data_IF_825606169246
#
_entry.id   IF_825606169246
#
_cell.length_a   1.000
_cell.length_b   1.000
_cell.length_c   1.000
_cell.angle_alpha   90.00
_cell.angle_beta   90.00
_cell.angle_gamma   90.00
#
_symmetry.space_group_name_H-M   'P 1'
#
loop_
_entity.id
_entity.type
_entity.pdbx_description
1 polymer ?
#
# COMPACT_ATOMS: atom_id res chain seq x y z
N UNK A 1 -19.72 -13.78 3.18
CA UNK A 1 -19.42 -12.93 4.94
C UNK A 1 -18.91 -11.76 4.42
N UNK A 2 -18.38 -11.28 4.15
CA UNK A 2 -17.78 -9.78 3.76
C UNK A 2 -18.96 -9.41 3.42
N UNK A 3 -19.49 -9.61 1.93
CA UNK A 3 -20.98 -8.81 0.89
C UNK A 3 -22.01 -9.42 1.88
N UNK A 4 -22.65 -9.87 3.04
CA UNK A 4 -23.42 -9.27 2.99
C UNK A 4 -23.50 -8.56 4.80
N UNK A 5 -22.65 -8.79 5.20
CA UNK A 5 -22.30 -7.35 6.05
C UNK A 5 -21.77 -5.77 5.96
N UNK A 6 -21.29 -5.73 6.55
CA UNK A 6 -20.29 -4.19 6.28
C UNK A 6 -19.64 -3.82 5.17
N UNK A 7 -18.89 -4.83 4.16
CA UNK A 7 -18.18 -5.03 3.38
C UNK A 7 -17.10 -4.95 3.61
N UNK A 8 -16.33 -4.88 4.84
CA UNK A 8 -15.06 -4.43 4.95
C UNK A 8 -14.51 -6.05 5.31
N UNK A 9 -12.96 -5.85 4.98
CA UNK A 9 -12.13 -6.53 4.75
C UNK A 9 -10.33 -6.27 5.59
N UNK A 10 -9.92 -7.11 5.96
CA UNK A 10 -9.01 -6.61 6.04
C UNK A 10 -7.32 -7.52 5.13
N UNK A 11 -6.87 -6.79 4.43
CA UNK A 11 -5.69 -7.15 3.54
C UNK A 11 -4.40 -6.94 3.97
N UNK A 12 -3.74 -8.20 4.15
CA UNK A 12 -2.32 -8.01 4.70
C UNK A 12 -1.52 -9.11 3.36
N UNK A 13 -0.23 -8.32 3.28
CA UNK A 13 0.76 -9.71 2.70
C UNK A 13 0.68 -10.68 3.62
N UNK A 14 1.30 -12.01 2.34
CA UNK A 14 1.83 -13.27 2.87
C UNK A 14 3.46 -12.67 2.69
N UNK A 15 4.50 -13.14 3.61
CA UNK A 15 5.76 -13.18 3.75
C UNK A 15 6.63 -14.18 2.54
N UNK A 16 5.99 -15.20 2.38
CA UNK A 16 6.53 -16.11 1.12
C UNK A 16 5.03 -16.83 0.67
N UNK A 17 4.91 -16.39 -0.74
CA UNK A 17 4.13 -16.82 -1.51
C UNK A 17 3.87 -18.28 -1.68
N UNK A 18 4.91 -19.09 -1.09
CA UNK A 18 4.96 -20.51 -2.00
C UNK A 18 4.19 -21.61 -0.31
N UNK A 19 3.81 -20.23 0.66
CA UNK A 19 3.18 -21.56 1.77
C UNK A 19 1.39 -21.11 1.53
N UNK A 20 1.12 -22.67 1.12
CA UNK A 20 -0.12 -22.90 0.79
C UNK A 20 -0.96 -22.43 1.91
N UNK A 21 -0.79 -22.87 3.06
CA UNK A 21 -1.91 -22.44 4.43
C UNK A 21 -0.77 -21.77 5.62
N UNK A 22 -1.08 -20.32 5.26
CA UNK A 22 -0.22 -19.29 5.90
C UNK A 22 -1.03 -19.14 6.93
N UNK A 23 -0.22 -19.62 8.40
CA UNK A 23 -0.20 -19.36 9.80
C UNK A 23 -0.01 -17.64 10.01
N UNK A 24 -0.73 -17.11 11.20
CA UNK A 24 0.23 -15.91 11.78
C UNK A 24 1.52 -15.00 11.47
N UNK A 25 2.32 -16.16 11.79
CA UNK A 25 3.63 -16.00 11.58
C UNK A 25 4.13 -15.64 9.86
N UNK A 26 3.34 -16.33 9.40
CA UNK A 26 3.59 -16.28 8.14
C UNK A 26 2.94 -15.01 7.53
N UNK A 27 2.08 -14.22 8.29
CA UNK A 27 1.35 -13.13 7.68
C UNK A 27 2.29 -11.49 7.94
N UNK A 28 2.20 -10.34 7.21
CA UNK A 28 3.08 -9.48 7.92
C UNK A 28 1.69 -8.77 8.80
N UNK A 29 2.11 -8.53 9.68
CA UNK A 29 1.25 -8.05 10.99
C UNK A 29 0.53 -6.42 10.86
N UNK A 30 1.01 -5.43 10.02
CA UNK A 30 0.33 -4.48 9.48
C UNK A 30 0.05 -4.36 7.68
N UNK A 31 -1.41 -4.24 7.77
CA UNK A 31 -1.91 -4.54 6.52
C UNK A 31 -3.36 -2.79 6.58
N UNK A 32 -4.51 -3.01 5.80
CA UNK A 32 -5.49 -2.50 5.42
C UNK A 32 -6.65 -2.62 5.67
N UNK A 33 -7.63 -2.18 6.29
CA UNK A 33 -8.79 -2.15 6.11
C UNK A 33 -9.22 -1.70 5.21
N UNK A 34 -10.28 -2.47 4.23
CA UNK A 34 -10.50 -2.12 2.63
C UNK A 34 -12.07 -2.47 2.89
N UNK A 35 -12.97 -1.48 1.74
CA UNK A 35 -14.35 -2.07 1.65
C UNK A 35 -14.37 -2.34 0.42
N UNK A 36 -15.12 -3.29 0.10
CA UNK A 36 -14.93 -4.32 -1.05
C UNK A 36 -16.00 -3.51 -1.66
N UNK A 37 -15.83 -3.11 -2.76
CA UNK A 37 -16.72 -1.69 -3.71
C UNK A 37 -17.00 -2.09 -5.03
N UNK A 38 -16.77 -3.08 -5.51
CA UNK A 38 -17.29 -4.62 -6.82
C UNK A 38 -16.43 -5.81 -6.74
N UNK A 39 -17.59 -7.08 -7.06
CA UNK A 39 -16.98 -8.29 -7.08
C UNK A 39 -17.57 -8.56 -8.80
N UNK A 40 -16.53 -9.39 -9.18
CA UNK A 40 -17.08 -9.77 -10.49
C UNK A 40 -17.04 -11.17 -10.47
N UNK A 41 -17.48 -11.98 -11.02
CA UNK A 41 -17.28 -13.83 -11.47
C UNK A 41 -16.68 -13.62 -13.08
N UNK A 42 -15.67 -13.89 -13.50
CA UNK A 42 -15.21 -14.26 -14.79
C UNK A 42 -14.84 -15.39 -15.40
N UNK A 43 -15.24 -15.77 -16.04
CA UNK A 43 -14.49 -17.15 -16.62
C UNK A 43 -13.14 -17.01 -17.49
N UNK A 44 -12.19 -17.87 -16.95
CA UNK A 44 -10.97 -17.70 -17.42
C UNK A 44 -10.34 -19.38 -17.79
N UNK A 45 -10.16 -19.76 -18.48
CA UNK A 45 -9.55 -20.98 -18.88
C UNK A 45 -10.19 -21.94 -18.36
N UNK A 46 -11.66 -21.78 -18.75
CA UNK A 46 -12.63 -22.49 -17.84
C UNK A 46 -12.76 -22.40 -16.10
N UNK A 47 -11.96 -22.00 -15.93
CA UNK A 47 -12.34 -21.54 -14.30
C UNK A 47 -12.86 -20.36 -13.53
N UNK A 48 -14.02 -19.85 -12.83
CA UNK A 48 -14.42 -18.88 -12.39
C UNK A 48 -13.50 -18.58 -11.54
N UNK A 49 -12.61 -16.75 -12.19
CA UNK A 49 -12.30 -16.33 -10.97
C UNK A 49 -12.80 -15.16 -10.33
N UNK A 50 -12.55 -15.09 -9.38
CA UNK A 50 -13.55 -14.00 -8.78
C UNK A 50 -12.49 -12.54 -8.37
N UNK A 51 -13.06 -11.72 -9.42
CA UNK A 51 -12.06 -10.29 -9.15
C UNK A 51 -12.92 -9.01 -7.64
N UNK A 52 -12.24 -9.09 -7.36
CA UNK A 52 -12.70 -7.98 -6.02
C UNK A 52 -11.65 -6.58 -6.15
N UNK A 53 -12.82 -6.07 -6.49
CA UNK A 53 -12.15 -4.62 -6.01
C UNK A 53 -12.29 -3.27 -4.80
N UNK A 54 -11.70 -3.08 -4.55
CA UNK A 54 -11.37 -2.73 -2.88
C UNK A 54 -10.63 -1.23 -2.72
N UNK A 55 -11.55 -0.49 -1.79
CA UNK A 55 -10.84 0.56 -1.10
C UNK A 55 -10.75 0.79 -0.15
N UNK A 56 -9.33 1.04 0.14
CA UNK A 56 -8.49 0.96 1.57
C UNK A 56 -9.17 2.51 2.35
N UNK A 57 -8.82 2.16 3.57
CA UNK A 57 -9.39 2.53 4.27
C UNK A 57 -8.85 3.21 5.80
N UNK A 58 -8.02 2.48 6.74
CA UNK A 58 -7.25 2.72 7.23
C UNK A 58 -6.15 1.55 8.22
N UNK A 59 -5.12 1.82 8.17
CA UNK A 59 -3.94 1.17 8.18
C UNK A 59 -4.48 0.32 9.99
N UNK A 60 -4.22 -0.91 9.79
CA UNK A 60 -4.67 -2.05 11.08
C UNK A 60 -3.36 -2.66 11.31
N UNK A 61 -3.55 -3.12 12.33
CA UNK A 61 -1.87 -4.10 12.66
C UNK A 61 -3.22 -5.66 13.20
N UNK A 62 -3.03 -6.72 12.69
CA UNK A 62 -3.28 -8.32 13.20
C UNK A 62 -2.27 -8.51 14.16
N UNK A 63 -3.44 -8.93 15.43
CA UNK A 63 -2.92 -9.31 16.99
C UNK A 63 -3.51 -10.60 17.10
N UNK A 64 -3.75 -11.39 16.14
CA UNK A 64 -4.00 -12.89 16.03
C UNK A 64 -5.07 -13.29 14.98
N UNK A 65 -4.96 -14.51 14.59
CA UNK A 65 -6.18 -15.23 13.74
C UNK A 65 -7.44 -15.84 15.19
N UNK A 66 -8.49 -15.51 14.80
CA UNK A 66 -9.51 -16.29 15.87
C UNK A 66 -9.72 -17.11 15.37
N UNK A 67 -10.50 -17.41 14.06
CA UNK A 67 -10.67 -18.60 13.14
C UNK A 67 -10.33 -18.96 11.58
N UNK A 68 -9.95 -19.99 11.39
CA UNK A 68 -9.18 -20.43 9.73
C UNK A 68 -10.64 -20.84 9.20
N UNK A 69 -11.79 -21.58 9.70
CA UNK A 69 -13.06 -21.81 8.85
C UNK A 69 -14.28 -20.99 9.31
N UNK A 70 -15.00 -21.07 7.93
CA UNK A 70 -14.64 -21.40 6.78
C UNK A 70 -14.11 -20.46 6.05
N UNK A 71 -13.15 -19.26 6.79
CA UNK A 71 -12.31 -18.09 6.48
C UNK A 71 -11.76 -18.00 7.22
N UNK A 72 -10.40 -17.10 6.91
CA UNK A 72 -9.63 -16.33 7.90
C UNK A 72 -10.40 -15.33 8.41
N UNK A 73 -10.24 -15.31 10.07
CA UNK A 73 -10.69 -14.57 10.81
C UNK A 73 -9.93 -13.86 11.87
N UNK A 74 -9.86 -12.38 11.76
CA UNK A 74 -8.71 -12.11 12.20
C UNK A 74 -8.84 -11.15 13.47
N UNK A 75 -8.19 -11.08 14.58
CA UNK A 75 -8.58 -9.93 15.67
C UNK A 75 -7.27 -8.25 14.72
N UNK A 76 -7.64 -7.22 14.92
CA UNK A 76 -7.15 -6.49 14.33
C UNK A 76 -7.35 -4.90 15.49
N UNK A 77 -6.59 -4.14 15.26
CA UNK A 77 -6.43 -3.51 15.76
C UNK A 77 -6.10 -1.78 14.86
N UNK A 78 -7.12 -0.66 14.84
CA UNK A 78 -6.56 0.57 13.86
C UNK A 78 -5.50 0.88 14.60
N UNK A 79 -4.27 1.44 13.55
CA UNK A 79 -3.57 2.46 13.53
C UNK A 79 -3.50 3.79 13.82
N UNK A 80 -3.12 4.33 15.05
CA UNK A 80 -3.35 5.94 14.67
C UNK A 80 -1.64 6.50 13.93
N UNK A 81 -2.25 7.39 12.90
CA UNK A 81 -1.66 7.79 11.64
C UNK A 81 -1.45 9.32 12.83
N UNK A 82 0.04 9.67 12.64
CA UNK A 82 0.42 10.86 13.02
C UNK A 82 -0.14 12.34 12.07
N UNK A 83 -0.85 13.44 12.77
CA UNK A 83 -1.07 14.29 11.67
C UNK A 83 0.66 15.19 11.12
N UNK A 84 -0.14 15.70 10.05
CA UNK A 84 0.73 16.41 9.31
C UNK A 84 0.62 17.48 9.59
N UNK A 85 1.54 18.77 9.37
CA UNK A 85 0.93 19.96 9.63
C UNK A 85 1.79 20.79 8.48
N UNK A 86 1.12 21.07 7.49
CA UNK A 86 0.74 21.37 5.96
C UNK A 86 2.11 22.77 6.84
N UNK A 87 1.98 23.21 7.26
CA UNK A 87 3.09 24.44 7.73
C UNK A 87 4.53 24.14 7.76
N UNK A 88 4.38 22.53 8.15
CA UNK A 88 5.96 22.08 8.44
C UNK A 88 6.78 22.35 7.66
N UNK A 89 7.71 22.77 7.06
CA UNK A 89 8.85 23.11 6.28
C UNK A 89 9.86 22.40 5.48
N UNK A 90 10.19 21.53 6.79
CA UNK A 90 10.80 20.34 6.11
C UNK A 90 10.06 19.75 5.22
N UNK A 91 8.78 19.00 5.95
CA UNK A 91 7.63 18.32 4.91
C UNK A 91 7.74 19.12 3.54
N UNK A 92 7.46 20.10 3.64
CA UNK A 92 7.14 21.19 2.37
C UNK A 92 8.51 20.81 1.59
N UNK A 93 9.65 21.17 1.66
CA UNK A 93 11.39 20.75 1.12
C UNK A 93 11.00 19.46 0.59
N UNK A 94 10.93 18.58 1.70
CA UNK A 94 11.06 16.92 1.10
C UNK A 94 9.88 16.83 0.33
N UNK A 95 8.47 17.23 -0.13
CA UNK A 95 7.62 17.61 -0.91
C UNK A 95 7.98 17.39 -2.35
N UNK A 96 9.03 18.64 -2.33
CA UNK A 96 8.96 19.18 -3.42
C UNK A 96 10.57 18.53 -3.82
N UNK A 97 11.56 18.21 -2.94
CA UNK A 97 12.28 17.08 -3.73
C UNK A 97 12.63 15.91 -4.01
N UNK A 98 10.99 15.24 -3.42
CA UNK A 98 10.28 13.57 -4.11
C UNK A 98 9.75 14.05 -5.29
N UNK A 99 9.02 15.05 -5.44
CA UNK A 99 8.36 15.67 -6.96
C UNK A 99 9.27 15.04 -8.09
N UNK A 100 10.77 16.25 -7.86
CA UNK A 100 12.04 16.30 -8.53
C UNK A 100 12.64 15.10 -9.00
N UNK A 101 12.29 14.20 -7.96
CA UNK A 101 13.29 12.87 -8.12
C UNK A 101 11.91 11.80 -8.88
N UNK A 102 10.98 12.37 -8.30
CA UNK A 102 9.87 11.42 -9.07
C UNK A 102 9.96 11.74 -10.66
N UNK A 103 9.72 13.14 -11.19
CA UNK A 103 9.83 13.82 -12.24
C UNK A 103 11.40 12.93 -12.86
N UNK A 104 12.75 12.80 -12.59
CA UNK A 104 13.62 12.24 -13.15
C UNK A 104 13.10 10.65 -12.96
N UNK A 105 12.85 10.10 -12.58
CA UNK A 105 12.13 8.81 -12.50
C UNK A 105 11.55 8.14 -13.88
N UNK A 106 10.50 9.32 -13.93
CA UNK A 106 9.52 8.51 -14.94
C UNK A 106 10.08 9.07 -16.48
N UNK A 107 10.98 9.92 -16.42
CA UNK A 107 11.55 10.01 -17.69
C UNK A 107 12.24 8.66 -18.44
N UNK A 108 13.16 8.20 -17.13
CA UNK A 108 13.84 6.55 -17.68
C UNK A 108 12.57 5.34 -17.38
N UNK A 109 11.11 5.72 -17.57
CA UNK A 109 10.40 4.65 -16.16
C UNK A 109 8.71 4.71 -17.81
N UNK A 110 9.17 4.34 -18.73
CA UNK A 110 7.75 4.74 -20.07
C UNK A 110 6.69 4.01 -19.67
N UNK A 111 6.62 2.82 -18.61
CA UNK A 111 5.48 2.28 -18.22
C UNK A 111 5.20 3.66 -17.55
N UNK A 112 4.84 4.52 -16.84
CA UNK A 112 4.22 5.11 -16.17
C UNK A 112 3.69 6.15 -17.10
N UNK A 113 2.56 6.27 -17.00
CA UNK A 113 1.52 7.26 -17.23
C UNK A 113 2.02 8.60 -17.07
N UNK A 114 1.39 9.48 -17.91
CA UNK A 114 1.39 11.09 -17.48
C UNK A 114 0.42 11.41 -16.73
N UNK A 115 -0.97 10.85 -16.18
CA UNK A 115 -1.40 10.99 -15.45
C UNK A 115 -1.20 10.56 -14.11
N UNK A 116 0.12 9.40 -13.43
CA UNK A 116 0.26 9.50 -12.73
C UNK A 116 1.11 10.22 -12.35
N UNK A 117 1.92 10.87 -13.20
CA UNK A 117 3.03 11.92 -12.61
C UNK A 117 2.35 13.38 -12.19
N UNK A 118 1.56 13.58 -13.33
CA UNK A 118 0.68 14.58 -12.95
C UNK A 118 0.13 14.37 -11.63
N UNK A 119 -0.69 13.27 -11.42
CA UNK A 119 -0.75 13.31 -9.75
C UNK A 119 0.24 13.27 -8.73
N UNK A 120 1.16 13.07 -9.06
CA UNK A 120 2.41 13.30 -8.09
C UNK A 120 2.55 14.57 -7.74
N UNK A 121 2.37 15.06 -8.66
CA UNK A 121 2.89 16.87 -8.59
C UNK A 121 1.90 17.47 -8.09
N UNK A 122 0.27 16.91 -7.70
CA UNK A 122 -0.79 17.84 -7.28
C UNK A 122 -0.60 17.32 -5.75
N UNK A 123 0.25 16.10 -5.27
CA UNK A 123 0.23 16.24 -3.90
C UNK A 123 0.25 17.37 -3.22
N UNK A 124 0.31 17.72 -1.87
CA UNK A 124 0.86 18.74 -0.66
C UNK A 124 0.62 17.74 0.79
N UNK A 125 0.05 16.43 0.70
CA UNK A 125 0.12 15.85 1.57
C UNK A 125 1.58 14.41 1.98
N UNK A 126 2.47 14.51 2.79
CA UNK A 126 3.59 13.32 2.51
C UNK A 126 3.42 11.91 2.30
N UNK A 127 2.37 11.38 3.40
CA UNK A 127 1.73 10.46 3.69
C UNK A 127 1.04 10.08 2.32
N UNK A 128 0.58 10.79 1.79
CA UNK A 128 -0.70 10.49 0.70
C UNK A 128 -0.01 10.22 -0.88
N UNK A 129 1.50 11.27 -1.04
CA UNK A 129 2.28 10.92 -1.72
C UNK A 129 3.27 10.00 -1.64
N UNK A 130 3.47 9.33 -0.87
CA UNK A 130 4.36 8.14 -0.67
C UNK A 130 3.57 6.73 -1.08
N UNK A 131 2.47 6.91 -0.45
CA UNK A 131 1.48 5.83 -0.80
C UNK A 131 0.75 5.48 -2.25
N UNK A 132 0.82 6.56 -2.78
CA UNK A 132 0.28 6.74 -4.15
C UNK A 132 1.69 6.48 -5.12
N UNK A 133 2.73 7.25 -4.67
CA UNK A 133 4.05 6.86 -5.61
C UNK A 133 4.57 5.25 -5.51
N UNK A 134 4.45 4.39 -3.87
CA UNK A 134 4.42 2.83 -3.86
C UNK A 134 3.70 2.58 -4.70
N UNK A 135 2.75 2.20 -4.33
CA UNK A 135 1.47 1.72 -5.34
C UNK A 135 1.83 1.79 -7.03
N UNK A 136 2.46 2.39 -7.40
CA UNK A 136 2.66 2.82 -9.16
C UNK A 136 3.83 2.43 -9.43
N UNK A 137 4.92 2.39 -8.60
CA UNK A 137 6.74 2.16 -9.26
C UNK A 137 6.56 0.44 -8.87
N UNK A 138 7.62 0.07 -9.05
CA UNK A 138 8.49 -1.49 -9.00
C UNK A 138 9.04 -1.24 -7.61
N UNK A 139 8.58 -1.62 -6.82
CA UNK A 139 9.27 -2.23 -5.49
C UNK A 139 8.76 -3.66 -5.19
N UNK A 140 9.63 -3.69 -4.21
CA UNK A 140 9.92 -5.26 -4.12
C UNK A 140 8.52 -5.37 -2.51
N UNK A 141 8.12 -6.28 -2.60
CA UNK A 141 7.15 -6.78 -1.68
C UNK A 141 7.95 -6.58 -0.42
N UNK A 142 9.20 -6.76 0.09
CA UNK A 142 9.70 -6.30 1.35
C UNK A 142 9.38 -4.48 1.58
N UNK A 143 10.30 -3.84 1.00
CA UNK A 143 10.11 -2.58 1.08
C UNK A 143 8.96 -1.77 0.59
N UNK A 144 7.67 -2.42 -0.38
CA UNK A 144 6.59 -1.85 -0.18
C UNK A 144 6.01 -2.31 1.19
N UNK A 145 5.92 -3.34 2.20
CA UNK A 145 5.59 -3.48 3.69
C UNK A 145 6.59 -2.18 4.38
N UNK A 146 7.20 -2.40 4.02
CA UNK A 146 8.14 -1.33 4.91
C UNK A 146 7.44 -0.04 4.90
N UNK A 147 7.52 0.82 3.55
CA UNK A 147 6.25 1.87 3.71
C UNK A 147 5.42 2.16 3.68
N UNK A 148 4.32 0.75 3.77
CA UNK A 148 3.00 0.64 4.50
C UNK A 148 2.98 0.76 6.58
N UNK A 149 4.21 0.31 6.63
CA UNK A 149 4.37 -0.07 7.98
C UNK A 149 4.98 1.28 8.61
N UNK A 150 5.11 2.39 8.00
CA UNK A 150 5.79 3.82 8.48
C UNK A 150 4.70 4.57 8.38
N UNK A 151 4.08 5.20 9.71
CA UNK A 151 2.87 5.87 10.23
C UNK A 151 3.20 7.23 10.41
N UNK A 152 4.32 7.23 10.50
CA UNK A 152 4.63 8.96 10.87
C UNK A 152 4.83 9.40 8.75
N UNK A 153 3.75 10.34 8.41
CA UNK A 153 3.91 10.43 7.06
C UNK A 153 5.34 11.03 6.18
N UNK A 154 5.68 12.01 7.11
CA UNK A 154 7.06 12.23 6.92
C UNK A 154 8.16 11.25 6.48
N UNK A 155 8.34 10.83 7.71
CA UNK A 155 8.96 9.89 7.38
C UNK A 155 8.80 8.66 6.84
N UNK A 156 7.67 8.40 6.21
CA UNK A 156 7.38 7.47 4.69
C UNK A 156 7.58 7.69 3.34
N UNK A 157 7.82 9.40 3.39
CA UNK A 157 8.09 10.08 2.75
C UNK A 157 9.67 9.54 2.07
N UNK A 158 10.35 9.92 3.63
CA UNK A 158 11.83 10.01 3.25
C UNK A 158 12.05 8.49 3.03
N UNK A 159 11.63 7.29 3.63
CA UNK A 159 11.89 6.37 3.33
C UNK A 159 11.63 5.58 1.92
N UNK A 160 10.75 6.70 1.46
CA UNK A 160 10.19 5.88 0.01
C UNK A 160 11.31 6.43 -1.02
N UNK A 161 11.55 8.20 -0.47
CA UNK A 161 12.85 8.77 -1.54
C UNK A 161 14.23 8.07 -1.41
N UNK A 162 14.47 7.35 -0.34
CA UNK A 162 15.95 6.80 -0.09
C UNK A 162 15.91 5.04 -0.42
N UNK A 163 14.63 4.36 -0.61
CA UNK A 163 14.25 3.24 -1.46
C UNK A 163 14.33 3.70 -3.22
N UNK A 164 13.55 5.24 -3.97
CA UNK A 164 13.56 5.44 -4.77
C UNK A 164 15.78 5.59 -5.68
N UNK A 165 16.04 6.08 -4.27
CA UNK A 165 17.44 6.41 -4.90
C UNK A 165 17.90 5.03 -5.13
N UNK A 166 17.72 3.99 -4.36
CA UNK A 166 18.32 2.93 -5.07
C UNK A 166 18.22 2.15 -6.33
N UNK A 167 16.63 2.18 -6.40
CA UNK A 167 16.11 1.71 -7.81
C UNK A 167 16.53 2.67 -8.95
N UNK A 168 17.18 3.99 -8.74
CA UNK A 168 17.73 4.80 -9.90
C UNK A 168 19.02 4.77 -10.03
N UNK A 169 19.81 3.94 -9.58
CA UNK A 169 21.20 4.13 -9.28
C UNK A 169 21.65 2.55 -9.95
N UNK A 170 20.65 1.42 -9.82
CA UNK A 170 21.21 0.50 -10.15
C UNK A 170 20.49 -0.33 -11.29
N UNK A 171 20.05 1.06 -12.73
CA UNK A 171 20.23 1.01 -14.01
C UNK A 171 21.08 1.63 -14.84
#
# INVERSE_FOLDING_TARGET
AALDGDRRIFLTAQKDIMTDDPDFNDLYKLGVVATVSHVAKLPVDGEMIVRVSVKGMYRARLNGIVSTEPHLVGAIRACAIRKYDIENEYGQALIRSAKSIFEGYAQSAPQLSPDIVLSVLGFDHPGDMADFIAGNIALELPDRQSVLEELDPIKRLEKLRDEQGRYMVDE
#
